data_IF_702818708811
#
_entry.id   IF_702818708811
#
_cell.length_a   1.000
_cell.length_b   1.000
_cell.length_c   1.000
_cell.angle_alpha   90.00
_cell.angle_beta   90.00
_cell.angle_gamma   90.00
#
_symmetry.space_group_name_H-M   'P 1'
#
loop_
_entity.id
_entity.type
_entity.pdbx_description
1 polymer ?
#
# COMPACT_ATOMS: atom_id res chain seq x y z
N UNK A 1 -7.18 9.67 3.28
CA UNK A 1 -8.20 8.51 3.65
C UNK A 1 -7.30 7.52 3.67
N UNK A 2 -7.44 6.37 5.10
CA UNK A 2 -6.26 5.15 5.34
C UNK A 2 -7.51 4.28 4.98
N UNK A 3 -7.07 3.81 4.59
CA UNK A 3 -8.16 2.33 3.95
C UNK A 3 -7.66 0.74 4.10
N UNK A 4 -8.50 -0.07 4.03
CA UNK A 4 -7.73 -1.54 4.50
C UNK A 4 -8.56 -2.49 3.37
N UNK A 5 -7.74 -3.03 2.42
CA UNK A 5 -8.36 -3.57 1.39
C UNK A 5 -7.75 -5.07 1.77
N UNK A 6 -9.09 -5.71 1.88
CA UNK A 6 -8.91 -7.53 2.22
C UNK A 6 -8.79 -8.56 1.25
N UNK A 7 -7.90 -9.37 1.90
CA UNK A 7 -7.93 -10.93 0.44
C UNK A 7 -7.57 -10.71 -0.94
N UNK A 8 -6.66 -9.64 -0.94
CA UNK A 8 -5.82 -9.38 -1.87
C UNK A 8 -4.90 -10.82 -2.20
N UNK A 9 -4.47 -11.28 -1.09
CA UNK A 9 -4.20 -12.89 -1.74
C UNK A 9 -5.04 -14.00 -1.00
N UNK A 10 -5.33 -15.30 -1.37
CA UNK A 10 -5.61 -16.13 -0.77
C UNK A 10 -4.89 -16.38 0.57
N UNK A 11 -5.62 -17.06 1.63
CA UNK A 11 -4.48 -17.34 2.81
C UNK A 11 -3.20 -18.26 2.21
N UNK A 12 -3.49 -19.47 1.40
CA UNK A 12 -2.47 -20.23 1.16
C UNK A 12 -1.83 -19.90 -0.21
N UNK A 13 -2.01 -18.53 -0.64
CA UNK A 13 -1.03 -18.31 -1.18
C UNK A 13 0.10 -17.59 -0.36
N UNK A 14 -0.41 -16.75 0.63
CA UNK A 14 0.15 -16.10 1.56
C UNK A 14 0.86 -17.32 2.26
N UNK A 15 0.61 -18.39 2.63
CA UNK A 15 1.67 -19.72 3.02
C UNK A 15 2.24 -19.89 2.79
N UNK A 16 2.33 -20.36 0.99
CA UNK A 16 3.58 -20.13 0.27
C UNK A 16 4.44 -19.47 0.20
N UNK A 17 4.03 -17.52 0.17
CA UNK A 17 5.08 -17.12 0.08
C UNK A 17 5.45 -16.74 1.31
N UNK A 18 4.82 -16.66 2.41
CA UNK A 18 5.48 -17.11 3.83
C UNK A 18 6.93 -17.88 3.95
N UNK A 19 6.34 -19.32 3.31
CA UNK A 19 7.65 -20.51 3.42
C UNK A 19 8.91 -20.03 2.98
N UNK A 20 8.61 -19.04 1.63
CA UNK A 20 9.89 -18.91 0.44
C UNK A 20 10.37 -17.64 1.10
N UNK A 21 9.85 -17.08 2.00
CA UNK A 21 10.16 -15.63 2.80
C UNK A 21 11.33 -15.98 3.86
N UNK A 22 10.59 -16.93 4.56
CA UNK A 22 11.45 -17.18 5.69
C UNK A 22 13.10 -18.37 5.33
N UNK A 23 12.68 -19.08 4.02
CA UNK A 23 13.87 -19.26 3.24
C UNK A 23 15.19 -18.40 2.60
N UNK A 24 14.46 -16.99 2.13
CA UNK A 24 14.98 -16.01 1.58
C UNK A 24 16.49 -15.03 2.72
N UNK A 25 17.83 -15.14 1.47
CA UNK A 25 18.70 -14.07 1.64
C UNK A 25 18.23 -12.80 1.91
N UNK A 26 18.15 -12.53 2.91
CA UNK A 26 17.91 -11.10 4.03
C UNK A 26 19.30 -9.96 3.95
N UNK A 27 18.89 -9.01 3.26
CA UNK A 27 19.96 -7.68 3.30
C UNK A 27 19.34 -6.79 4.29
N UNK A 28 20.92 -5.85 4.84
CA UNK A 28 20.24 -4.47 5.44
C UNK A 28 19.29 -4.09 4.95
N UNK A 29 18.16 -3.40 5.29
CA UNK A 29 16.94 -2.94 4.54
C UNK A 29 17.36 -0.91 4.85
N UNK A 30 18.59 -1.05 5.06
CA UNK A 30 18.72 0.89 4.76
C UNK A 30 19.06 1.62 3.52
N UNK A 31 19.69 0.32 2.98
CA UNK A 31 19.47 0.77 1.31
C UNK A 31 18.38 1.00 0.59
N UNK A 32 17.62 0.79 1.39
CA UNK A 32 16.10 1.50 0.07
C UNK A 32 15.62 2.68 0.68
N UNK A 33 16.16 3.30 2.07
CA UNK A 33 15.18 4.27 2.64
C UNK A 33 16.10 5.58 1.80
N UNK A 34 15.25 6.69 2.06
CA UNK A 34 16.11 8.20 1.87
C UNK A 34 16.93 8.24 2.92
N UNK A 35 17.49 9.38 2.86
CA UNK A 35 18.56 9.96 3.77
C UNK A 35 17.93 10.01 5.01
N UNK A 36 17.24 10.63 5.48
CA UNK A 36 16.81 10.93 6.52
C UNK A 36 16.16 9.60 7.11
N UNK A 37 15.52 8.56 6.72
CA UNK A 37 14.94 7.51 6.90
C UNK A 37 15.76 6.21 7.00
N UNK A 38 16.25 6.46 6.51
CA UNK A 38 17.80 5.38 6.71
C UNK A 38 19.03 5.36 8.04
N UNK A 39 18.23 6.59 8.76
CA UNK A 39 19.10 6.80 10.55
C UNK A 39 18.20 6.16 11.07
N UNK A 40 16.64 5.89 10.94
CA UNK A 40 15.34 5.49 11.67
C UNK A 40 15.54 4.48 11.56
N UNK A 41 16.21 3.90 10.47
CA UNK A 41 15.38 1.85 10.08
C UNK A 41 16.32 1.19 10.63
N UNK A 42 15.64 -0.29 11.35
CA UNK A 42 16.51 -1.32 11.14
C UNK A 42 15.73 -2.39 11.09
N UNK A 43 15.35 -2.66 10.02
CA UNK A 43 14.78 -3.74 9.66
C UNK A 43 16.10 -4.56 8.35
N UNK A 44 14.96 -5.53 8.05
CA UNK A 44 16.01 -6.57 6.63
C UNK A 44 14.66 -6.46 5.68
N UNK A 45 15.34 -6.62 4.18
CA UNK A 45 15.24 -7.00 2.93
C UNK A 45 15.01 -7.13 1.89
N UNK A 46 14.15 -7.92 1.02
CA UNK A 46 15.31 -8.80 -0.13
C UNK A 46 15.64 -7.57 -0.98
N UNK A 47 16.70 -7.80 -1.76
CA UNK A 47 17.57 -7.08 -2.41
C UNK A 47 16.75 -6.63 -3.58
N UNK A 48 17.01 -5.45 -3.95
CA UNK A 48 16.15 -5.00 -5.38
C UNK A 48 16.91 -5.61 -6.41
N UNK A 49 15.91 -6.68 -7.17
CA UNK A 49 16.31 -7.26 -8.25
C UNK A 49 16.16 -9.29 -7.85
N UNK A 50 16.19 -9.32 -6.81
CA UNK A 50 16.03 -10.66 -5.74
C UNK A 50 14.71 -11.40 -6.58
N UNK A 51 14.74 -12.52 -6.93
CA UNK A 51 13.96 -13.20 -7.89
C UNK A 51 12.62 -13.40 -7.18
N UNK A 52 12.36 -13.83 -6.02
CA UNK A 52 11.39 -13.70 -5.11
C UNK A 52 10.68 -12.70 -4.82
N UNK A 53 11.60 -11.44 -4.93
CA UNK A 53 10.68 -10.04 -4.93
C UNK A 53 9.92 -9.65 -6.28
N UNK A 54 10.62 -10.07 -7.33
CA UNK A 54 10.08 -9.51 -8.91
C UNK A 54 8.63 -10.93 -8.50
N UNK A 55 9.14 -12.24 -8.56
CA UNK A 55 7.51 -13.01 -8.62
C UNK A 55 6.61 -12.05 -7.60
N UNK A 56 6.83 -12.17 -6.41
CA UNK A 56 5.84 -11.56 -5.33
C UNK A 56 5.02 -10.31 -5.93
N UNK A 57 6.04 -9.00 -6.28
CA UNK A 57 5.44 -7.74 -6.88
C UNK A 57 5.29 -8.03 -8.07
N UNK A 58 5.35 -8.69 -8.96
CA UNK A 58 4.28 -9.53 -10.51
C UNK A 58 3.31 -9.26 -10.21
N UNK A 59 2.83 -10.75 -9.29
CA UNK A 59 1.39 -11.07 -8.48
C UNK A 59 1.00 -10.04 -8.39
N UNK A 60 1.57 -9.23 -7.28
CA UNK A 60 0.62 -8.04 -6.69
C UNK A 60 0.13 -7.39 -7.27
N UNK A 61 1.15 -6.73 -8.44
CA UNK A 61 0.73 -5.64 -8.99
C UNK A 61 -0.56 -6.39 -10.39
N UNK A 62 -0.37 -7.53 -10.78
CA UNK A 62 -1.83 -7.79 -11.59
C UNK A 62 -3.13 -7.96 -10.55
N UNK A 63 -3.02 -8.30 -9.32
CA UNK A 63 -4.20 -8.50 -8.53
C UNK A 63 -4.69 -6.93 -8.37
N UNK A 64 -4.24 -6.09 -8.11
CA UNK A 64 -3.66 -4.62 -7.87
C UNK A 64 -5.04 -4.03 -8.58
N UNK A 65 -4.73 -3.92 -10.13
CA UNK A 65 -4.97 -3.89 -11.25
C UNK A 65 -6.50 -4.20 -11.66
N UNK A 66 -7.11 -5.68 -11.10
CA UNK A 66 -7.70 -6.08 -11.09
C UNK A 66 -8.94 -5.96 -10.07
N UNK A 67 -8.59 -5.09 -9.06
CA UNK A 67 -9.18 -4.87 -7.40
C UNK A 67 -9.81 -3.80 -7.39
N UNK A 68 -11.06 -3.86 -7.43
CA UNK A 68 -12.17 -2.63 -7.55
C UNK A 68 -12.04 -1.60 -6.55
N UNK A 69 -11.93 -1.74 -5.92
CA UNK A 69 -11.60 -1.06 -4.51
C UNK A 69 -10.48 -0.49 -4.47
N UNK A 70 -9.59 -1.11 -4.80
CA UNK A 70 -7.80 -0.20 -5.39
C UNK A 70 -7.94 0.24 -6.27
N UNK A 71 -8.97 0.35 -7.54
CA UNK A 71 -9.16 1.20 -8.73
C UNK A 71 -9.82 2.28 -8.48
N UNK A 72 -10.66 2.24 -7.37
CA UNK A 72 -11.59 3.42 -7.21
C UNK A 72 -10.56 4.46 -5.99
N UNK A 73 -10.07 3.42 -5.12
CA UNK A 73 -9.45 4.17 -3.88
C UNK A 73 -8.37 4.97 -4.56
N UNK A 74 -7.22 4.35 -5.20
CA UNK A 74 -5.84 5.06 -5.63
C UNK A 74 -5.88 5.75 -6.90
N UNK A 75 -7.00 5.55 -7.95
CA UNK A 75 -7.07 5.65 -9.22
C UNK A 75 -5.66 6.15 -10.11
N UNK A 76 -4.64 5.00 -9.92
CA UNK A 76 -3.36 4.55 -9.92
C UNK A 76 -3.22 4.96 -11.43
N UNK A 77 -2.27 5.55 -11.42
CA UNK A 77 -1.54 5.81 -13.16
C UNK A 77 0.03 5.45 -12.44
N UNK A 78 0.66 4.93 -11.79
CA UNK A 78 2.17 4.45 -11.79
C UNK A 78 2.57 3.94 -10.27
N UNK A 79 2.73 2.62 -10.37
CA UNK A 79 3.07 2.04 -9.03
C UNK A 79 4.70 1.63 -9.10
N UNK A 80 5.19 2.31 -7.79
CA UNK A 80 6.38 1.99 -7.26
C UNK A 80 6.46 0.27 -7.18
N UNK A 81 7.69 -0.38 -8.05
CA UNK A 81 8.17 -1.86 -7.68
C UNK A 81 7.57 -1.96 -6.26
N UNK A 82 6.85 -3.18 -6.27
CA UNK A 82 6.56 -3.14 -4.37
C UNK A 82 8.25 -3.88 -4.34
N UNK A 83 8.28 -3.81 -2.72
CA UNK A 83 9.51 -4.07 -1.82
C UNK A 83 9.23 -5.03 -0.65
N UNK A 84 9.92 -6.05 -0.53
CA UNK A 84 9.65 -6.96 0.32
C UNK A 84 10.05 -6.47 1.64
N UNK A 85 9.74 -6.56 2.92
CA UNK A 85 10.22 -6.75 3.91
C UNK A 85 10.45 -7.19 4.98
N UNK A 86 11.56 -7.45 6.43
CA UNK A 86 10.75 -8.22 7.26
C UNK A 86 11.73 -7.57 8.60
N UNK A 87 10.53 -7.59 9.93
CA UNK A 87 11.15 -7.17 10.83
C UNK A 87 10.80 -7.92 11.88
N UNK A 88 12.19 -8.44 12.70
CA UNK A 88 12.33 -9.53 13.77
C UNK A 88 13.23 -8.91 14.81
N UNK A 89 13.80 -10.04 16.21
CA UNK A 89 14.42 -9.56 16.96
C UNK A 89 14.86 -7.94 17.34
N UNK A 90 13.83 -7.35 17.66
CA UNK A 90 13.52 -5.74 17.82
C UNK A 90 13.60 -4.67 16.70
N UNK A 91 13.94 -5.34 15.52
CA UNK A 91 13.66 -4.31 14.43
C UNK A 91 12.63 -3.99 14.31
N UNK A 92 12.65 -2.42 13.82
CA UNK A 92 11.65 -1.21 13.57
C UNK A 92 12.11 -0.25 12.72
N UNK A 93 11.53 0.57 11.94
CA UNK A 93 11.25 1.91 11.27
C UNK A 93 10.92 2.83 12.34
N UNK A 94 11.54 3.96 12.91
CA UNK A 94 10.94 5.01 13.52
C UNK A 94 10.31 6.29 12.48
N UNK A 95 9.80 7.22 13.22
CA UNK A 95 8.72 8.02 13.01
C UNK A 95 9.42 8.80 11.74
N UNK A 96 8.83 8.82 10.36
CA UNK A 96 9.10 9.50 8.69
C UNK A 96 8.42 9.52 8.38
N UNK A 97 8.48 10.54 6.90
CA UNK A 97 7.38 10.55 6.03
C UNK A 97 8.93 10.17 4.38
N UNK A 98 7.90 9.44 3.91
CA UNK A 98 8.19 9.47 2.88
C UNK A 98 8.67 10.07 2.03
N UNK A 99 9.93 9.92 1.13
CA UNK A 99 10.19 10.89 0.07
C UNK A 99 8.84 10.99 -1.05
N UNK A 100 8.36 12.58 -1.36
CA UNK A 100 7.78 12.53 -2.24
C UNK A 100 8.07 12.35 -3.74
N UNK A 101 9.15 12.24 -4.21
CA UNK A 101 8.98 11.47 -5.16
C UNK A 101 10.44 10.34 -5.12
N UNK A 102 10.72 9.30 -5.95
CA UNK A 102 10.77 8.09 -6.02
C UNK A 102 11.42 7.69 -7.50
N UNK A 103 12.68 6.84 -7.97
CA UNK A 103 12.92 5.94 -8.73
C UNK A 103 13.47 5.52 -8.78
N UNK A 104 12.36 4.19 -9.41
CA UNK A 104 12.99 3.19 -9.34
C UNK A 104 14.33 2.33 -9.91
N UNK A 105 15.32 1.63 -9.17
CA UNK A 105 16.22 1.06 -9.64
C UNK A 105 16.71 0.58 -11.38
N UNK A 106 17.88 1.34 -11.99
CA UNK A 106 17.51 0.90 -13.36
C UNK A 106 16.30 1.31 -14.01
N UNK A 107 15.42 2.76 -13.85
CA UNK A 107 14.51 3.44 -14.53
C UNK A 107 14.84 5.07 -14.67
N UNK A 108 14.59 5.08 -15.39
CA UNK A 108 14.60 6.94 -15.99
C UNK A 108 13.28 7.48 -15.17
N UNK A 109 11.91 6.81 -14.65
CA UNK A 109 11.08 7.56 -14.66
C UNK A 109 10.77 7.37 -13.17
N UNK A 110 10.16 8.85 -12.52
CA UNK A 110 9.84 8.97 -11.25
C UNK A 110 8.45 8.78 -10.55
N UNK A 111 8.16 8.40 -9.71
CA UNK A 111 6.94 8.06 -9.03
C UNK A 111 6.61 9.12 -8.14
N UNK A 112 5.80 10.00 -8.35
CA UNK A 112 5.32 10.69 -7.28
C UNK A 112 5.10 10.21 -5.98
N UNK A 113 4.77 9.90 -4.45
CA UNK A 113 4.39 9.10 -3.77
C UNK A 113 3.00 9.88 -3.04
N UNK A 114 2.07 10.00 -4.45
CA UNK A 114 0.66 10.27 -3.38
C UNK A 114 0.17 9.23 -2.56
N UNK A 115 0.30 8.25 -2.76
CA UNK A 115 -0.07 6.69 -1.10
C UNK A 115 0.93 5.88 -1.47
N UNK A 116 0.98 5.60 0.01
CA UNK A 116 2.06 4.32 0.33
C UNK A 116 0.88 3.12 0.79
N UNK A 117 1.62 1.97 0.50
CA UNK A 117 0.39 0.86 0.75
C UNK A 117 1.49 0.11 1.32
N UNK A 118 0.68 -1.02 2.49
CA UNK A 118 1.00 -2.37 3.38
C UNK A 118 0.60 -3.53 3.11
N UNK A 119 1.24 -4.44 2.58
CA UNK A 119 0.43 -5.92 2.44
C UNK A 119 0.80 -6.95 3.10
N UNK A 120 0.38 -7.52 4.17
CA UNK A 120 0.90 -8.14 4.87
C UNK A 120 0.94 -9.90 5.01
N UNK A 121 1.90 -10.47 4.74
CA UNK A 121 2.56 -11.91 4.75
C UNK A 121 2.62 -13.10 6.01
N UNK A 122 2.29 -11.72 7.56
CA UNK A 122 2.28 -12.34 8.44
C UNK A 122 1.05 -12.59 9.40
N UNK A 123 0.39 -13.57 10.05
CA UNK A 123 -0.77 -12.99 10.26
C UNK A 123 -0.48 -12.00 11.95
N UNK A 124 -1.42 -11.53 12.35
CA UNK A 124 -1.08 -10.20 13.66
C UNK A 124 -0.95 -11.08 14.77
N UNK A 125 -1.23 -11.93 15.08
CA UNK A 125 -1.05 -13.48 16.15
C UNK A 125 0.53 -14.07 16.05
N UNK A 126 1.30 -14.00 15.03
CA UNK A 126 2.27 -14.55 14.62
C UNK A 126 3.41 -13.80 15.39
N UNK A 127 3.56 -12.81 15.59
CA UNK A 127 4.31 -11.33 16.11
C UNK A 127 3.78 -10.88 17.08
N UNK A 128 4.84 -10.32 18.44
CA UNK A 128 4.58 -8.84 19.17
C UNK A 128 5.07 -7.84 18.37
N UNK A 129 4.66 -6.67 18.79
CA UNK A 129 4.38 -5.40 18.40
C UNK A 129 4.04 -5.65 16.75
N UNK A 130 5.22 -4.38 15.76
CA UNK A 130 5.26 -4.67 14.69
C UNK A 130 3.80 -3.37 13.84
N UNK A 131 2.97 -2.92 14.88
CA UNK A 131 2.41 -2.01 14.57
C UNK A 131 2.74 -0.94 13.00
N UNK A 132 1.84 -0.60 12.26
CA UNK A 132 2.34 0.50 11.51
C UNK A 132 1.26 1.52 12.45
N UNK A 133 1.70 2.82 12.83
CA UNK A 133 1.42 3.95 13.54
C UNK A 133 1.18 5.00 12.45
N UNK A 134 0.78 5.11 12.33
CA UNK A 134 0.28 6.07 11.33
C UNK A 134 -0.60 7.61 11.98
N UNK A 135 0.26 8.23 11.81
CA UNK A 135 -0.18 10.19 12.36
C UNK A 135 -1.02 10.98 11.63
N UNK A 136 -2.46 11.15 11.78
CA UNK A 136 -3.17 11.96 11.24
C UNK A 136 -3.54 13.23 11.67
N UNK A 137 -4.52 13.92 11.37
CA UNK A 137 -4.84 15.37 11.94
C UNK A 137 -5.24 15.32 13.21
N UNK A 138 -5.80 14.45 13.67
CA UNK A 138 -6.76 13.48 14.68
C UNK A 138 -6.27 12.66 15.78
N UNK A 139 -5.16 11.79 15.02
CA UNK A 139 -4.91 11.35 15.88
C UNK A 139 -3.75 9.97 15.65
N UNK A 140 -3.46 9.21 16.26
CA UNK A 140 -2.48 8.24 15.90
C UNK A 140 -3.48 6.76 15.29
N UNK A 141 -3.22 6.02 14.24
CA UNK A 141 -4.04 4.61 13.98
C UNK A 141 -2.77 3.83 14.13
N UNK A 142 -3.49 2.85 14.55
CA UNK A 142 -2.43 1.65 14.90
C UNK A 142 -2.46 0.25 13.99
N UNK A 143 -2.00 0.45 12.82
CA UNK A 143 -2.28 -0.84 12.09
C UNK A 143 -1.70 -2.22 11.71
N UNK A 144 -2.34 -3.25 12.02
CA UNK A 144 -2.07 -4.53 11.85
C UNK A 144 -2.86 -5.40 11.40
N UNK A 145 -3.16 -5.71 10.22
CA UNK A 145 -3.87 -6.55 9.17
C UNK A 145 -3.55 -8.19 9.47
N UNK A 146 -4.34 -8.90 9.40
CA UNK A 146 -4.47 -9.81 8.65
C UNK A 146 -3.56 -10.95 7.23
N UNK A 147 -3.43 -11.92 7.19
CA UNK A 147 -2.45 -12.07 6.26
C UNK A 147 -3.01 -12.15 4.90
N UNK A 148 -2.72 -11.20 3.65
CA UNK A 148 -3.00 -11.43 2.89
C UNK A 148 -4.00 -10.15 2.56
N UNK A 149 -4.01 -9.36 3.57
CA UNK A 149 -4.89 -7.72 3.38
C UNK A 149 -3.51 -6.38 3.29
N UNK A 150 -4.11 -5.59 2.70
CA UNK A 150 -3.34 -4.65 2.45
C UNK A 150 -3.98 -3.42 3.33
N UNK A 151 -3.07 -2.22 4.11
CA UNK A 151 -3.41 -0.85 3.88
C UNK A 151 -2.89 -0.01 2.88
N UNK A 152 -3.76 1.32 2.85
CA UNK A 152 -3.65 2.18 2.00
C UNK A 152 -3.63 3.29 3.07
N UNK A 153 -2.85 4.74 2.47
CA UNK A 153 -3.08 5.35 3.17
C UNK A 153 -2.23 6.43 2.65
N UNK A 154 -2.05 8.00 3.34
CA UNK A 154 -1.75 9.04 2.19
C UNK A 154 -0.13 9.04 2.62
N UNK A 155 0.62 9.21 1.25
CA UNK A 155 2.57 8.99 1.45
C UNK A 155 2.74 10.08 2.14
N UNK A 156 1.96 11.42 2.16
CA UNK A 156 2.69 12.49 3.00
C UNK A 156 2.17 12.32 4.91
N UNK A 157 1.60 10.95 5.41
CA UNK A 157 1.59 10.92 6.32
C UNK A 157 2.54 10.30 7.39
N UNK A 158 3.25 10.89 8.49
CA UNK A 158 3.84 10.72 9.50
C UNK A 158 3.78 9.39 9.79
N UNK A 159 4.31 8.49 9.91
CA UNK A 159 4.62 7.10 10.02
C UNK A 159 5.71 6.26 10.79
N UNK A 160 5.54 5.38 11.51
CA UNK A 160 6.35 4.36 11.66
C UNK A 160 5.90 2.77 12.26
N UNK A 161 6.92 1.79 11.84
CA UNK A 161 6.63 0.59 12.49
C UNK A 161 7.26 0.46 14.32
N UNK A 162 6.01 -0.13 14.97
CA UNK A 162 6.98 -0.24 16.23
C UNK A 162 7.96 -1.49 15.68
N UNK A 163 9.05 -2.35 17.35
CA UNK A 163 9.42 -2.55 17.17
C UNK A 163 8.65 -4.12 17.55
N UNK A 164 9.46 -5.33 16.88
CA UNK A 164 8.75 -6.78 16.35
C UNK A 164 9.97 -7.32 18.18
N UNK A 165 8.94 -7.78 18.88
CA UNK A 165 9.71 -8.24 19.79
C UNK A 165 9.86 -9.55 19.94
N UNK A 166 8.82 -10.36 19.15
CA UNK A 166 8.14 -11.60 18.76
C UNK A 166 7.89 -12.11 17.78
N UNK A 167 8.97 -13.37 17.16
CA UNK A 167 8.60 -13.65 15.92
C UNK A 167 8.79 -12.70 14.94
N UNK A 168 8.78 -12.82 13.36
CA UNK A 168 8.64 -11.79 12.16
C UNK A 168 7.51 -11.57 11.57
N UNK A 169 7.49 -10.15 11.12
CA UNK A 169 6.64 -8.87 10.08
C UNK A 169 7.25 -9.06 8.71
N UNK A 170 6.73 -10.21 7.97
CA UNK A 170 6.75 -9.76 6.46
C UNK A 170 6.05 -9.20 6.06
N UNK A 171 6.58 -8.56 4.98
CA UNK A 171 5.20 -7.09 3.77
C UNK A 171 5.86 -6.85 3.40
N UNK A 172 4.60 -6.88 1.90
CA UNK A 172 5.42 -6.08 1.16
C UNK A 172 4.60 -4.46 1.25
N UNK A 173 6.02 -3.69 0.89
CA UNK A 173 5.36 -1.60 1.15
C UNK A 173 5.60 -1.36 -0.81
N UNK A 174 5.01 -0.63 -0.83
CA UNK A 174 5.13 0.27 -1.98
C UNK A 174 4.36 1.67 -2.16
N UNK A 175 4.70 2.52 -3.50
CA UNK A 175 3.90 3.63 -3.30
C UNK A 175 2.99 3.92 -4.91
N UNK A 176 2.03 4.30 -4.60
CA UNK A 176 1.45 4.58 -6.05
C UNK A 176 1.42 6.43 -5.97
N UNK A 177 1.49 6.42 -7.45
CA UNK A 177 1.37 7.70 -8.12
C UNK A 177 -0.16 7.64 -8.72
N UNK A 178 -1.38 8.52 -7.95
CA UNK A 178 -2.74 8.56 -8.45
C UNK A 178 -2.38 9.32 -9.91
N UNK A 179 -3.59 9.20 -10.83
CA UNK A 179 -3.76 10.10 -11.51
C UNK A 179 -4.60 11.37 -10.96
N UNK A 180 -5.34 11.15 -9.97
CA UNK A 180 -5.73 12.52 -9.09
C UNK A 180 -4.54 12.30 -7.48
N UNK A 181 -3.77 13.70 -7.80
CA UNK A 181 -2.68 14.55 -7.28
C UNK A 181 -3.49 14.62 -5.93
N UNK A 182 -4.44 15.30 -5.31
CA UNK A 182 -5.31 15.91 -4.39
C UNK A 182 -5.81 14.77 -3.59
N UNK A 183 -5.28 14.68 -2.47
CA UNK A 183 -6.16 13.61 -1.38
C UNK A 183 -7.68 14.31 -1.14
N UNK A 184 -7.68 15.36 -0.96
CA UNK A 184 -9.40 15.68 -0.73
C UNK A 184 -10.13 15.34 -2.26
N UNK A 185 -10.08 15.17 -3.37
CA UNK A 185 -9.96 15.05 -4.66
C UNK A 185 -10.43 13.92 -4.87
N UNK A 186 -9.50 12.92 -4.29
CA UNK A 186 -9.42 11.26 -4.67
C UNK A 186 -10.70 10.78 -3.75
N UNK A 187 -10.89 11.02 -2.65
CA UNK A 187 -11.68 10.81 -1.90
C UNK A 187 -12.67 10.85 -1.62
N UNK A 188 -13.40 12.42 -2.85
CA UNK A 188 -14.56 12.63 -2.80
C UNK A 188 -14.96 11.56 -4.16
N UNK A 189 -14.13 11.48 -5.02
CA UNK A 189 -14.19 10.17 -5.87
C UNK A 189 -14.77 8.97 -5.81
N UNK A 190 -14.29 8.79 -4.61
CA UNK A 190 -14.19 7.03 -4.12
C UNK A 190 -15.58 7.65 -3.30
N UNK A 191 -15.60 8.30 -2.22
CA UNK A 191 -16.85 8.34 -1.96
C UNK A 191 -18.16 8.65 -2.76
N UNK A 192 -17.55 8.97 -3.65
CA UNK A 192 -18.95 9.05 -5.00
C UNK A 192 -19.91 7.57 -5.76
N UNK A 193 -18.09 7.06 -6.32
CA UNK A 193 -18.47 5.56 -6.87
C UNK A 193 -19.14 4.69 -5.83
N UNK A 194 -18.32 4.84 -4.61
CA UNK A 194 -19.37 4.48 -3.94
C UNK A 194 -21.05 4.34 -3.58
N UNK A 195 -20.95 5.28 -3.74
CA UNK A 195 -22.34 5.51 -3.48
C UNK A 195 -23.05 5.46 -4.73
N UNK A 196 -22.27 5.64 -6.03
CA UNK A 196 -22.76 5.10 -7.13
C UNK A 196 -22.96 3.74 -7.47
N UNK A 197 -22.66 3.12 -7.14
CA UNK A 197 -22.10 0.85 -7.17
C UNK A 197 -23.85 1.02 -5.94
N UNK A 198 -23.71 1.24 -4.55
CA UNK A 198 -24.73 0.82 -4.00
C UNK A 198 -25.62 1.47 -4.29
N UNK A 199 -26.11 2.42 -4.94
CA UNK A 199 -27.38 2.70 -5.80
C UNK A 199 -27.72 1.74 -7.22
N UNK A 200 -26.83 1.45 -7.40
CA UNK A 200 -26.60 0.96 -9.06
C UNK A 200 -27.58 -0.87 -8.23
N UNK A 201 -27.03 -1.28 -7.46
CA UNK A 201 -27.51 -2.88 -6.18
C UNK A 201 -28.87 -2.28 -5.84
N UNK A 202 -29.46 -1.23 -5.26
CA UNK A 202 -30.33 -0.75 -4.23
C UNK A 202 -31.25 -0.56 -5.44
N UNK A 203 -31.74 0.28 -6.32
CA UNK A 203 -32.55 0.54 -7.50
C UNK A 203 -31.36 0.82 -8.81
N UNK A 204 -31.50 -0.70 -9.15
CA UNK A 204 -31.47 -1.14 -10.91
C UNK A 204 -31.96 -0.30 -11.68
N UNK A 205 -31.27 -0.10 -13.03
CA UNK A 205 -32.45 0.40 -13.95
C UNK A 205 -32.81 1.96 -13.49
N UNK A 206 -32.30 2.56 -12.42
CA UNK A 206 -32.89 3.92 -12.16
C UNK A 206 -32.10 5.09 -13.60
N UNK A 207 -32.75 6.08 -14.11
CA UNK A 207 -32.03 6.89 -15.22
C UNK A 207 -31.09 7.84 -14.80
N UNK A 208 -31.38 8.15 -13.36
CA UNK A 208 -30.35 9.02 -12.99
C UNK A 208 -29.13 8.41 -12.51
N UNK A 209 -28.63 7.07 -12.54
CA UNK A 209 -27.49 6.52 -12.75
C UNK A 209 -26.58 6.89 -13.48
N UNK A 210 -27.01 6.77 -14.86
CA UNK A 210 -26.15 7.21 -15.78
C UNK A 210 -25.84 8.79 -15.57
N UNK A 211 -26.81 9.69 -15.01
CA UNK A 211 -26.23 11.00 -14.78
C UNK A 211 -25.54 11.02 -14.10
N UNK A 212 -25.21 10.24 -12.89
CA UNK A 212 -24.55 10.18 -11.74
C UNK A 212 -23.09 9.32 -11.97
N UNK A 213 -23.18 8.96 -12.92
CA UNK A 213 -21.55 8.32 -13.73
C UNK A 213 -21.12 9.29 -14.21
N UNK A 214 -22.21 10.17 -15.47
CA UNK A 214 -21.74 10.80 -15.98
C UNK A 214 -20.85 12.55 -15.57
N UNK A 215 -21.59 12.39 -14.06
CA UNK A 215 -20.92 13.13 -13.49
C UNK A 215 -19.49 13.16 -12.76
N UNK A 216 -19.57 11.54 -12.46
CA UNK A 216 -18.51 10.94 -11.64
C UNK A 216 -17.38 11.26 -13.02
N UNK A 217 -17.56 11.01 -14.50
CA UNK A 217 -16.06 10.94 -14.97
C UNK A 217 -15.78 12.02 -15.40
N UNK A 218 -16.45 13.45 -15.30
CA UNK A 218 -16.54 14.44 -15.69
C UNK A 218 -15.79 15.21 -14.84
N UNK A 219 -15.94 14.59 -13.37
CA UNK A 219 -14.95 15.11 -12.47
C UNK A 219 -13.58 14.55 -12.59
N UNK A 220 -13.73 13.26 -12.87
CA UNK A 220 -12.11 12.47 -12.97
C UNK A 220 -11.77 13.40 -14.26
N UNK A 221 -12.46 13.52 -15.01
CA UNK A 221 -11.76 14.49 -16.33
C UNK A 221 -11.04 15.71 -15.76
N UNK A 222 -11.81 16.51 -15.41
CA UNK A 222 -11.08 17.09 -14.47
C UNK A 222 -9.74 17.59 -13.82
N UNK A 223 -9.75 16.31 -13.28
CA UNK A 223 -8.73 16.24 -12.27
C UNK A 223 -7.55 15.13 -12.35
N UNK A 224 -8.06 14.39 -13.39
CA UNK A 224 -7.07 13.22 -13.59
C UNK A 224 -5.83 14.29 -14.19
N UNK A 225 -3.90 13.53 -13.75
CA UNK A 225 -2.93 14.02 -14.50
C UNK A 225 -2.06 12.58 -14.89
N UNK A 226 -2.16 12.81 -16.79
CA UNK A 226 -1.89 11.68 -17.09
C UNK A 226 -0.48 11.89 -18.18
#
# INVERSE_FOLDING_TARGET
>A
MLLHIPGLFAKDEVQRIRQALEQADWADGKVTAGFQSAKAKHNLQLPEGHPLAKEIGSAMLERLWKNPLFMSAALPHKVFPPLVNCYTAGGSFDFHIDNAVRQPKGSIERVRTDLSATLFFSEPEDYDGGELEIQDTYGTQRVKLPAGDMVLYPGTSLHKVNAVTRGARYASFFWTQSLVREDSQRALLFEMDGAIQQLTQDIPDHPSLIRLTGTYHNLLRRWVEV
#
